data_IF_049747568204
#
_entry.id   IF_049747568204
#
_cell.length_a   1.000
_cell.length_b   1.000
_cell.length_c   1.000
_cell.angle_alpha   90.00
_cell.angle_beta   90.00
_cell.angle_gamma   90.00
#
_symmetry.space_group_name_H-M   'P 1'
#
loop_
_entity.id
_entity.type
_entity.pdbx_description
1 polymer ?
#
# COMPACT_ATOMS: atom_id res chain seq x y z
N UNK A 1 2.69 -17.81 -3.94
CA UNK A 1 3.83 -17.23 -4.80
C UNK A 1 5.01 -17.45 -4.39
N UNK A 2 5.88 -18.24 -5.36
CA UNK A 2 7.23 -18.82 -5.42
C UNK A 2 8.47 -17.79 -4.92
N UNK A 3 7.95 -16.33 -4.96
CA UNK A 3 8.37 -15.18 -4.41
C UNK A 3 8.67 -14.95 -3.09
N UNK A 4 7.05 -15.39 -2.87
CA UNK A 4 7.40 -15.18 -1.20
C UNK A 4 7.64 -16.40 -0.78
N UNK A 5 7.64 -17.64 -0.54
CA UNK A 5 8.43 -18.99 -0.59
C UNK A 5 9.56 -18.72 -0.40
N UNK A 6 10.56 -18.10 -1.82
CA UNK A 6 11.87 -17.84 -1.57
C UNK A 6 12.34 -16.64 -0.93
N UNK A 7 11.35 -15.80 -0.35
CA UNK A 7 11.69 -14.92 0.86
C UNK A 7 11.54 -15.40 2.07
N UNK A 8 10.63 -16.14 2.38
CA UNK A 8 10.60 -16.68 3.51
C UNK A 8 11.71 -18.15 3.77
N UNK A 9 12.26 -18.54 3.21
CA UNK A 9 13.50 -19.45 3.17
C UNK A 9 15.00 -18.80 3.25
N UNK A 10 15.07 -17.50 2.66
CA UNK A 10 16.14 -16.57 3.16
C UNK A 10 16.19 -16.13 4.45
N UNK A 11 14.49 -15.41 4.84
CA UNK A 11 14.44 -15.19 6.60
C UNK A 11 15.03 -16.71 7.38
N UNK A 12 14.54 -17.63 7.00
CA UNK A 12 14.94 -18.93 8.21
C UNK A 12 16.08 -18.71 8.24
N UNK A 13 16.74 -18.77 6.87
CA UNK A 13 18.38 -19.01 6.67
C UNK A 13 19.14 -17.83 7.19
N UNK A 14 18.92 -16.92 7.09
CA UNK A 14 19.12 -15.75 7.81
C UNK A 14 19.27 -16.26 9.74
N UNK A 15 18.52 -16.82 9.71
CA UNK A 15 18.06 -17.22 11.37
C UNK A 15 18.51 -18.16 12.24
N UNK A 16 19.19 -19.06 10.93
CA UNK A 16 20.10 -20.39 11.04
C UNK A 16 18.86 -21.57 11.32
N UNK A 17 17.62 -21.36 10.79
CA UNK A 17 16.57 -22.14 10.83
C UNK A 17 15.87 -22.79 10.04
N UNK A 18 15.85 -24.16 10.12
CA UNK A 18 15.52 -24.69 8.57
C UNK A 18 14.02 -24.48 8.02
N UNK A 19 13.59 -24.51 6.99
CA UNK A 19 12.37 -24.45 6.25
C UNK A 19 11.36 -23.00 6.01
N UNK A 20 10.60 -22.53 6.58
CA UNK A 20 10.26 -20.97 6.04
C UNK A 20 9.90 -20.26 7.24
N UNK A 21 10.39 -18.97 7.36
CA UNK A 21 10.45 -17.52 8.30
C UNK A 21 8.80 -16.84 7.71
N UNK A 22 7.61 -17.37 8.15
CA UNK A 22 6.76 -16.42 7.59
C UNK A 22 6.93 -15.12 8.28
N UNK A 23 7.25 -14.17 8.03
CA UNK A 23 6.71 -12.99 8.48
C UNK A 23 5.72 -11.85 9.12
N UNK A 24 5.30 -11.32 9.50
CA UNK A 24 4.55 -10.89 9.49
C UNK A 24 3.90 -9.42 9.05
N UNK A 25 4.35 -9.76 7.58
CA UNK A 25 4.15 -7.83 6.89
C UNK A 25 3.31 -8.22 5.76
N UNK A 26 3.39 -6.94 5.01
CA UNK A 26 2.15 -7.09 4.34
C UNK A 26 2.24 -8.07 2.92
N UNK A 27 2.92 -8.24 2.25
CA UNK A 27 3.60 -9.72 0.89
C UNK A 27 2.96 -10.61 1.66
N UNK A 28 3.81 -11.18 2.81
CA UNK A 28 3.59 -12.68 3.56
C UNK A 28 2.27 -12.57 4.01
N UNK A 29 1.31 -11.31 4.35
CA UNK A 29 0.24 -11.77 4.80
C UNK A 29 -0.77 -12.05 3.53
N UNK A 30 -0.61 -10.98 2.69
CA UNK A 30 -1.77 -11.02 1.36
C UNK A 30 -1.15 -12.65 0.44
N UNK A 31 -0.04 -12.83 0.53
CA UNK A 31 0.39 -14.27 -0.13
C UNK A 31 -0.35 -15.51 0.59
N UNK A 32 -0.43 -15.47 2.06
CA UNK A 32 -1.27 -16.45 2.89
C UNK A 32 -2.86 -16.54 2.97
N UNK A 33 -3.46 -15.12 2.96
CA UNK A 33 -4.30 -15.23 3.07
C UNK A 33 -5.19 -15.37 1.29
N UNK A 34 -4.83 -15.28 0.42
CA UNK A 34 -5.09 -15.24 -0.74
C UNK A 34 -4.42 -17.00 -1.35
N UNK A 35 -3.36 -17.17 -0.97
CA UNK A 35 -3.42 -18.83 -1.94
C UNK A 35 -3.13 -19.59 -0.95
N UNK A 36 -3.27 -19.74 0.61
CA UNK A 36 -2.50 -20.52 1.11
C UNK A 36 -4.02 -21.62 1.39
N UNK A 37 -3.56 -22.91 1.64
CA UNK A 37 -4.47 -23.95 1.51
C UNK A 37 -5.68 -24.28 2.64
N UNK A 38 -4.38 -24.47 4.15
CA UNK A 38 -5.04 -24.51 4.94
C UNK A 38 -5.55 -23.28 5.49
N UNK A 39 -6.94 -23.49 5.90
CA UNK A 39 -7.78 -23.02 6.11
C UNK A 39 -7.04 -22.41 7.82
N UNK A 40 -6.53 -22.79 8.56
CA UNK A 40 -6.03 -22.78 9.70
C UNK A 40 -4.84 -21.44 10.34
N UNK A 41 -3.60 -21.87 9.07
CA UNK A 41 -2.86 -21.02 8.81
C UNK A 41 -3.89 -19.22 8.28
N UNK A 42 -4.50 -19.45 7.47
CA UNK A 42 -5.07 -18.55 6.91
C UNK A 42 -5.32 -17.71 8.41
N UNK A 43 -6.40 -18.44 9.08
CA UNK A 43 -7.07 -17.45 10.32
C UNK A 43 -5.82 -17.47 11.62
N UNK A 44 -4.95 -18.04 11.64
CA UNK A 44 -3.76 -17.51 12.50
C UNK A 44 -3.03 -16.01 12.01
N UNK A 45 -2.69 -16.01 10.55
CA UNK A 45 -2.20 -15.10 9.92
C UNK A 45 -3.18 -13.96 10.08
N UNK A 46 -4.36 -13.70 9.53
CA UNK A 46 -5.55 -13.11 9.54
C UNK A 46 -5.67 -12.38 11.32
N UNK A 47 -5.50 -13.03 12.16
CA UNK A 47 -5.55 -12.87 13.59
C UNK A 47 -4.87 -12.40 13.97
N UNK A 48 -3.35 -13.00 13.78
CA UNK A 48 -1.88 -11.95 13.93
C UNK A 48 -2.04 -10.61 13.17
N UNK A 49 -2.14 -10.85 12.45
CA UNK A 49 -2.81 -9.29 11.40
C UNK A 49 -3.87 -8.37 11.59
N UNK A 50 -5.01 -8.65 12.57
CA UNK A 50 -5.82 -7.88 12.53
C UNK A 50 -5.91 -6.94 14.40
N UNK A 51 -5.06 -8.32 14.96
CA UNK A 51 -4.91 -7.89 16.20
C UNK A 51 -3.47 -7.29 16.70
N UNK A 52 -2.90 -7.00 15.68
CA UNK A 52 -2.05 -6.40 15.73
C UNK A 52 -2.02 -4.76 17.21
N UNK A 53 -1.30 -4.63 18.04
CA UNK A 53 -0.65 -3.21 18.75
C UNK A 53 -2.31 -3.11 19.44
N UNK A 54 -2.76 -4.45 19.61
CA UNK A 54 -4.08 -4.61 20.82
C UNK A 54 -3.91 -5.42 22.06
N UNK A 55 -5.20 -5.29 22.72
CA UNK A 55 -5.15 -5.95 23.91
C UNK A 55 -5.94 -7.60 23.73
N UNK A 56 -5.63 -8.10 22.28
CA UNK A 56 -6.11 -9.48 21.88
C UNK A 56 -4.93 -10.02 20.94
N UNK A 57 -5.25 -11.21 20.72
CA UNK A 57 -4.62 -12.00 19.62
C UNK A 57 -3.15 -12.36 20.46
N UNK A 58 -2.28 -13.10 19.43
CA UNK A 58 -1.41 -13.83 19.88
C UNK A 58 -0.14 -12.94 20.53
N UNK A 59 -0.12 -11.38 20.46
CA UNK A 59 1.08 -10.54 21.08
C UNK A 59 0.30 -9.56 22.31
N UNK A 60 -0.94 -10.24 22.89
CA UNK A 60 -2.04 -9.53 23.54
C UNK A 60 -1.78 -8.51 24.78
N UNK A 61 -1.67 -7.13 24.58
CA UNK A 61 -0.59 -6.54 25.66
C UNK A 61 0.37 -6.51 25.91
N UNK A 62 1.49 -6.69 24.61
CA UNK A 62 2.76 -6.42 24.36
C UNK A 62 2.86 -5.24 23.59
N UNK A 63 2.13 -4.56 22.86
CA UNK A 63 2.25 -3.32 22.18
C UNK A 63 0.72 -2.47 21.88
N UNK A 64 -0.02 -2.95 23.35
CA UNK A 64 -1.26 -2.57 22.92
C UNK A 64 -1.19 -0.74 22.90
N UNK A 65 -2.10 -0.33 21.98
CA UNK A 65 -2.31 0.96 21.86
C UNK A 65 -3.54 1.85 22.52
N UNK A 66 -4.33 0.87 22.87
CA UNK A 66 -5.75 1.48 23.54
C UNK A 66 -5.41 2.88 24.33
N UNK A 67 -4.78 3.06 25.35
CA UNK A 67 -4.35 4.02 25.97
C UNK A 67 -3.70 5.50 25.28
N UNK A 68 -3.63 4.86 24.17
CA UNK A 68 -2.74 5.85 23.37
C UNK A 68 -3.98 6.48 22.50
N UNK A 69 -4.77 5.80 21.55
CA UNK A 69 -5.85 6.64 20.93
C UNK A 69 -6.58 6.80 21.76
N UNK A 70 -7.00 6.52 23.09
CA UNK A 70 -7.85 7.25 23.80
C UNK A 70 -7.14 8.60 23.97
N UNK A 71 -6.35 9.19 24.50
CA UNK A 71 -5.40 9.91 24.43
C UNK A 71 -5.60 11.29 23.23
N UNK A 72 -5.47 10.47 22.12
CA UNK A 72 -5.37 10.68 20.81
C UNK A 72 -6.69 11.40 20.74
N UNK A 73 -7.88 10.99 21.34
CA UNK A 73 -9.31 11.23 20.90
C UNK A 73 -9.72 12.69 21.97
N UNK A 74 -8.89 12.54 23.62
CA UNK A 74 -9.39 13.74 24.45
C UNK A 74 -8.34 15.15 23.97
N UNK A 75 -7.03 14.32 23.42
CA UNK A 75 -6.05 15.77 23.08
C UNK A 75 -6.56 16.94 21.75
N UNK A 76 -7.07 15.79 20.42
CA UNK A 76 -7.78 16.26 19.60
C UNK A 76 -9.14 17.01 20.10
N UNK A 77 -9.73 16.64 20.61
CA UNK A 77 -11.25 17.23 21.29
C UNK A 77 -10.62 18.81 22.35
N UNK A 78 -9.91 18.79 22.86
CA UNK A 78 -9.00 20.21 23.47
C UNK A 78 -8.46 20.98 22.38
N UNK A 79 -7.87 20.58 21.14
CA UNK A 79 -6.69 21.08 20.13
C UNK A 79 -8.10 22.12 20.13
N UNK A 80 -9.46 21.10 19.09
CA UNK A 80 -10.33 21.71 18.68
C UNK A 80 -11.20 22.81 19.29
N UNK A 81 -10.97 22.49 20.83
CA UNK A 81 -11.71 23.47 21.57
C UNK A 81 -10.70 24.95 21.95
N UNK A 82 -9.56 24.96 21.67
CA UNK A 82 -8.71 25.64 22.19
C UNK A 82 -8.59 26.28 20.47
N UNK A 83 -8.88 26.06 19.49
CA UNK A 83 -9.37 27.30 18.32
C UNK A 83 -10.40 27.26 18.06
N UNK A 84 -11.51 27.37 18.62
CA UNK A 84 -12.96 27.67 18.76
C UNK A 84 -13.97 27.01 18.05
N UNK A 85 -13.65 25.49 17.87
CA UNK A 85 -14.34 24.86 16.73
C UNK A 85 -14.77 23.63 18.17
N UNK A 86 -16.27 23.26 17.41
CA UNK A 86 -16.76 22.63 18.42
C UNK A 86 -16.56 20.97 18.89
N UNK A 87 -15.81 20.44 17.93
CA UNK A 87 -15.31 19.04 17.83
C UNK A 87 -14.02 19.26 17.02
N UNK A 88 -13.17 17.85 16.96
CA UNK A 88 -11.93 17.51 16.15
C UNK A 88 -12.92 17.71 14.53
N UNK A 89 -13.95 16.83 13.97
CA UNK A 89 -14.61 16.48 12.81
C UNK A 89 -14.89 18.34 12.25
N UNK A 90 -15.39 19.09 12.89
CA UNK A 90 -15.88 20.48 12.43
C UNK A 90 -14.11 21.33 11.77
N UNK A 91 -13.66 21.05 13.03
CA UNK A 91 -12.24 21.61 13.07
C UNK A 91 -11.54 21.00 11.77
N UNK A 92 -11.39 19.63 11.44
CA UNK A 92 -10.89 18.87 10.38
C UNK A 92 -11.71 19.17 8.81
N UNK A 93 -12.74 19.70 9.15
CA UNK A 93 -13.38 19.85 7.39
C UNK A 93 -12.80 21.97 7.26
N UNK A 94 -12.38 22.43 8.11
CA UNK A 94 -12.81 23.75 8.63
C UNK A 94 -11.84 24.26 6.94
N UNK A 95 -10.88 23.26 6.57
CA UNK A 95 -10.21 23.71 5.36
C UNK A 95 -10.36 22.93 3.72
N UNK A 96 -11.17 22.14 3.77
CA UNK A 96 -11.65 20.95 3.20
C UNK A 96 -12.84 21.40 2.21
N UNK A 97 -12.78 20.24 1.43
CA UNK A 97 -13.92 20.66 0.16
C UNK A 97 -15.52 19.90 0.74
N UNK A 98 -15.73 19.55 1.65
CA UNK A 98 -17.24 19.24 2.01
C UNK A 98 -16.93 20.39 3.57
N UNK A 99 -18.94 20.87 3.10
CA UNK A 99 -19.01 22.37 4.17
C UNK A 99 -19.42 21.46 5.70
N UNK A 100 -19.57 20.41 5.87
CA UNK A 100 -19.90 20.18 6.95
C UNK A 100 -20.10 18.37 7.28
N UNK A 101 -19.89 17.97 8.43
CA UNK A 101 -19.97 16.55 8.94
C UNK A 101 -21.03 16.24 8.22
N UNK A 102 -22.09 16.35 8.64
CA UNK A 102 -23.83 15.35 8.37
C UNK A 102 -23.72 15.85 6.51
N UNK A 103 -22.90 16.16 6.16
CA UNK A 103 -22.88 16.66 4.20
C UNK A 103 -22.03 15.03 4.05
N UNK A 104 -20.92 14.76 5.15
CA UNK A 104 -19.88 13.32 4.99
C UNK A 104 -20.76 12.52 5.09
N UNK A 105 -21.30 12.61 6.22
CA UNK A 105 -22.35 11.45 6.63
C UNK A 105 -23.34 11.21 6.16
N UNK A 106 -24.11 11.64 5.10
CA UNK A 106 -25.33 11.59 4.18
C UNK A 106 -24.68 10.97 2.83
N UNK A 107 -23.42 11.43 2.32
CA UNK A 107 -22.45 10.69 0.91
C UNK A 107 -22.54 9.19 1.29
N UNK A 108 -21.52 9.10 2.74
CA UNK A 108 -21.40 7.84 2.98
C UNK A 108 -22.65 6.96 3.29
N UNK A 109 -23.48 7.30 3.95
CA UNK A 109 -24.47 6.60 3.99
C UNK A 109 -25.48 5.98 2.87
N UNK A 110 -25.14 7.33 2.07
CA UNK A 110 -26.01 6.95 0.46
C UNK A 110 -24.80 5.74 -0.27
N UNK A 111 -23.73 5.82 -0.46
CA UNK A 111 -23.05 5.29 -0.91
C UNK A 111 -22.89 3.82 -0.24
N UNK A 112 -23.04 3.60 0.61
CA UNK A 112 -23.41 2.44 1.85
C UNK A 112 -24.61 1.62 1.28
N UNK A 113 -25.92 2.49 1.43
CA UNK A 113 -27.05 1.99 0.98
C UNK A 113 -27.40 1.30 -0.60
N UNK A 114 -26.54 1.99 -1.54
CA UNK A 114 -26.51 1.40 -2.67
C UNK A 114 -25.30 0.63 -3.04
N UNK A 115 -24.47 0.38 -2.12
CA UNK A 115 -23.39 -0.80 -2.45
C UNK A 115 -24.00 -1.86 -1.89
N UNK A 116 -24.31 -1.99 -0.50
CA UNK A 116 -24.82 -3.06 0.18
C UNK A 116 -25.41 -4.02 -0.40
N UNK A 117 -26.75 -4.11 -1.00
CA UNK A 117 -27.50 -4.83 -1.73
C UNK A 117 -26.21 -5.71 -2.88
N UNK A 118 -25.48 -4.94 -3.48
CA UNK A 118 -24.43 -5.71 -4.18
C UNK A 118 -23.49 -6.30 -3.66
N UNK A 119 -22.96 -5.84 -2.83
CA UNK A 119 -21.97 -6.89 -1.78
C UNK A 119 -22.36 -7.49 -1.38
N UNK A 120 -23.90 -8.16 -0.73
CA UNK A 120 -23.83 -9.46 0.06
C UNK A 120 -24.78 -10.19 -0.82
N UNK A 121 -24.91 -9.94 -2.36
CA UNK A 121 -24.85 -10.62 -3.47
C UNK A 121 -23.69 -11.52 -4.17
N UNK A 122 -22.35 -10.74 -4.24
CA UNK A 122 -21.39 -10.87 -4.70
C UNK A 122 -21.04 -12.06 -3.52
N UNK A 123 -20.71 -11.83 -2.30
CA UNK A 123 -20.75 -12.53 -0.85
C UNK A 123 -21.45 -13.99 -1.16
N UNK A 124 -23.19 -14.05 -1.40
CA UNK A 124 -23.39 -15.36 -1.36
C UNK A 124 -23.38 -16.06 -2.57
N UNK A 125 -22.84 -15.23 -3.89
CA UNK A 125 -22.46 -15.78 -5.00
C UNK A 125 -20.68 -16.69 -4.34
N UNK A 126 -20.46 -16.13 -3.98
CA UNK A 126 -18.69 -16.74 -3.08
C UNK A 126 -18.95 -17.85 -2.40
N UNK A 127 -19.81 -17.95 -0.94
CA UNK A 127 -20.39 -18.99 -0.91
C UNK A 127 -20.93 -20.25 -1.37
N UNK A 128 -21.69 -19.70 -2.05
CA UNK A 128 -22.10 -21.00 -3.36
C UNK A 128 -21.01 -21.40 -3.86
N UNK A 129 -19.82 -20.99 -4.62
CA UNK A 129 -18.68 -21.13 -4.84
C UNK A 129 -17.89 -22.14 -4.33
N UNK A 130 -17.81 -21.64 -3.33
CA UNK A 130 -16.96 -22.29 -2.06
C UNK A 130 -17.89 -23.35 -1.39
N UNK A 131 -18.69 -23.44 -1.51
CA UNK A 131 -19.62 -24.66 -0.74
C UNK A 131 -19.55 -24.62 1.05
N UNK A 132 -19.49 -23.50 1.52
CA UNK A 132 -19.29 -23.45 2.84
C UNK A 132 -20.00 -21.97 3.13
N UNK A 133 -20.15 -21.60 4.28
CA UNK A 133 -19.82 -20.25 4.83
C UNK A 133 -18.78 -19.82 4.70
N UNK A 134 -18.48 -18.28 4.37
CA UNK A 134 -16.55 -17.29 4.47
C UNK A 134 -16.93 -16.92 5.70
N UNK A 135 -16.07 -16.92 6.24
CA UNK A 135 -15.25 -15.87 7.60
C UNK A 135 -14.21 -15.09 6.73
N UNK A 136 -13.49 -14.14 7.44
CA UNK A 136 -13.06 -12.84 6.70
C UNK A 136 -11.97 -13.23 6.03
N UNK A 137 -11.13 -14.46 6.56
CA UNK A 137 -10.17 -15.18 6.28
C UNK A 137 -10.10 -16.11 5.14
N UNK A 138 -11.38 -16.42 5.03
CA UNK A 138 -11.42 -17.09 3.64
C UNK A 138 -12.02 -16.61 2.35
N UNK A 139 -12.43 -14.73 2.50
CA UNK A 139 -12.51 -14.04 1.39
C UNK A 139 -12.41 -13.94 0.21
N UNK A 140 -10.56 -13.22 0.59
CA UNK A 140 -9.44 -13.03 -0.48
C UNK A 140 -8.99 -14.59 -1.31
N UNK A 141 -9.16 -16.09 -1.03
CA UNK A 141 -8.15 -17.04 -0.96
C UNK A 141 -9.83 -17.80 -1.76
N UNK A 142 -11.44 -17.59 -1.40
CA UNK A 142 -12.20 -17.89 -2.74
C UNK A 142 -12.50 -16.85 -3.43
N UNK A 143 -12.21 -15.61 -3.42
CA UNK A 143 -12.39 -14.43 -4.64
C UNK A 143 -11.16 -14.83 -5.40
N UNK A 144 -10.14 -15.24 -5.12
CA UNK A 144 -9.14 -15.51 -5.98
C UNK A 144 -9.49 -17.15 -6.23
N UNK A 145 -9.84 -18.33 -6.48
CA UNK A 145 -10.44 -19.48 -6.60
C UNK A 145 -11.35 -18.77 -7.49
N UNK A 146 -12.58 -18.00 -7.27
CA UNK A 146 -13.34 -17.89 -7.82
C UNK A 146 -12.94 -17.11 -10.18
N UNK A 147 -12.18 -16.44 -9.91
CA UNK A 147 -11.78 -15.38 -10.46
C UNK A 147 -11.10 -16.11 -11.61
N UNK A 148 -10.21 -17.23 -11.09
CA UNK A 148 -9.51 -18.37 -11.90
C UNK A 148 -10.28 -19.31 -12.11
N UNK A 149 -11.17 -19.58 -11.91
CA UNK A 149 -12.86 -20.15 -12.23
C UNK A 149 -13.58 -19.71 -13.59
N UNK A 150 -13.99 -18.55 -12.85
CA UNK A 150 -14.46 -17.87 -14.12
C UNK A 150 -13.93 -17.50 -15.34
N UNK A 151 -12.71 -16.96 -15.14
CA UNK A 151 -11.56 -15.88 -16.06
C UNK A 151 -10.71 -16.91 -17.14
N UNK A 152 -10.04 -17.58 -16.47
CA UNK A 152 -9.21 -18.97 -16.03
C UNK A 152 -7.67 -17.66 -16.72
N UNK A 153 -7.70 -17.10 -15.84
CA UNK A 153 -6.50 -16.43 -14.94
C UNK A 153 -5.94 -16.03 -13.84
N UNK A 154 -5.07 -16.55 -13.87
CA UNK A 154 -4.16 -15.93 -12.14
C UNK A 154 -3.23 -14.61 -12.17
N UNK A 155 -3.22 -14.33 -11.01
CA UNK A 155 -1.55 -12.93 -11.09
C UNK A 155 -0.78 -13.89 -11.26
N UNK A 156 -0.41 -15.12 -10.73
CA UNK A 156 0.93 -15.33 -10.73
C UNK A 156 1.30 -15.52 -12.61
N UNK A 157 0.31 -16.18 -13.29
CA UNK A 157 0.21 -16.22 -14.92
C UNK A 157 0.54 -14.47 -15.43
N UNK A 158 0.31 -13.42 -14.95
CA UNK A 158 0.42 -11.93 -14.90
C UNK A 158 1.75 -11.39 -14.96
N UNK A 159 2.21 -11.99 -13.74
CA UNK A 159 3.10 -11.57 -13.37
C UNK A 159 4.87 -11.38 -14.49
N UNK A 160 4.85 -12.38 -15.34
CA UNK A 160 5.89 -11.90 -16.25
C UNK A 160 5.88 -11.47 -17.27
N UNK A 161 4.46 -10.96 -17.17
CA UNK A 161 4.44 -9.29 -18.49
C UNK A 161 4.65 -8.14 -17.61
N UNK A 162 4.65 -8.25 -16.31
CA UNK A 162 5.25 -6.90 -15.63
C UNK A 162 6.53 -6.87 -14.94
N UNK A 163 7.59 -7.40 -15.46
CA UNK A 163 8.92 -6.64 -14.91
C UNK A 163 9.18 -5.08 -14.18
N UNK A 164 9.63 -5.00 -13.56
CA UNK A 164 9.39 -3.70 -12.91
C UNK A 164 10.37 -2.51 -13.80
N UNK A 165 11.99 -2.90 -14.22
CA UNK A 165 12.23 -2.31 -15.18
C UNK A 165 10.87 -1.82 -16.16
N UNK A 166 9.97 -2.61 -17.10
CA UNK A 166 9.71 -2.43 -18.08
C UNK A 166 8.29 -1.53 -17.76
N UNK A 167 7.82 -1.83 -16.42
CA UNK A 167 7.02 -1.03 -15.69
C UNK A 167 7.14 0.00 -15.70
N UNK A 168 8.59 0.26 -15.13
CA UNK A 168 8.99 2.14 -15.00
C UNK A 168 8.98 2.49 -16.75
N UNK A 169 9.45 1.83 -17.78
CA UNK A 169 9.60 2.14 -18.72
C UNK A 169 8.32 2.87 -19.48
N UNK A 170 7.63 1.85 -19.08
CA UNK A 170 5.93 2.29 -19.36
C UNK A 170 5.30 3.17 -18.92
N UNK A 171 5.48 3.23 -17.19
CA UNK A 171 5.47 4.71 -16.57
C UNK A 171 5.89 6.05 -16.98
N UNK A 172 6.94 5.95 -17.55
CA UNK A 172 7.80 7.10 -17.95
C UNK A 172 7.17 7.97 -19.09
N UNK A 173 6.79 6.92 -19.83
CA UNK A 173 6.77 7.19 -21.49
C UNK A 173 5.25 7.60 -21.07
N UNK A 174 4.67 7.33 -20.56
CA UNK A 174 2.64 7.59 -20.18
C UNK A 174 2.97 8.64 -20.13
N UNK A 175 4.04 9.05 -18.74
CA UNK A 175 4.44 10.72 -18.18
C UNK A 175 4.87 11.45 -18.99
N UNK A 176 5.58 11.20 -20.01
CA UNK A 176 6.13 12.02 -21.58
C UNK A 176 4.96 12.32 -22.13
N UNK A 177 4.31 11.45 -22.98
CA UNK A 177 2.98 11.45 -23.99
C UNK A 177 2.05 12.36 -23.31
N UNK A 178 1.57 12.24 -21.88
CA UNK A 178 0.21 12.83 -21.19
C UNK A 178 0.80 14.83 -20.98
N UNK A 179 1.89 14.76 -20.11
CA UNK A 179 2.52 15.91 -19.64
C UNK A 179 3.54 16.26 -19.98
N UNK A 180 4.34 15.62 -21.26
CA UNK A 180 5.48 16.25 -21.44
C UNK A 180 6.83 16.16 -20.76
N UNK A 181 6.34 15.30 -19.60
CA UNK A 181 7.50 15.15 -19.01
C UNK A 181 8.35 13.64 -18.25
N UNK A 182 9.87 14.06 -18.74
CA UNK A 182 10.95 13.05 -18.46
C UNK A 182 11.49 13.01 -17.20
N UNK A 183 11.87 11.51 -17.28
CA UNK A 183 12.40 11.08 -15.33
C UNK A 183 13.76 10.58 -16.32
N UNK A 184 14.47 10.93 -15.42
CA UNK A 184 16.41 10.45 -15.51
C UNK A 184 16.71 10.10 -14.48
N UNK A 185 17.29 8.81 -14.35
CA UNK A 185 17.88 8.22 -13.25
C UNK A 185 18.80 8.74 -12.67
N UNK A 186 19.22 8.98 -11.35
CA UNK A 186 20.92 9.69 -11.06
C UNK A 186 20.79 8.64 -9.94
N UNK A 187 22.47 8.50 -10.57
CA UNK A 187 22.56 6.71 -9.55
C UNK A 187 23.62 7.95 -8.29
N UNK A 188 24.54 9.05 -8.37
CA UNK A 188 25.25 9.37 -7.64
C UNK A 188 24.48 10.05 -6.29
N UNK A 189 23.37 10.11 -6.38
CA UNK A 189 22.73 10.54 -5.25
C UNK A 189 22.91 9.48 -3.95
N UNK A 190 22.96 9.85 -2.81
CA UNK A 190 23.16 8.82 -1.63
C UNK A 190 21.79 8.32 -1.38
N UNK A 191 21.34 7.42 -0.94
CA UNK A 191 20.05 6.46 -0.43
C UNK A 191 20.50 5.79 0.57
N UNK A 192 19.17 5.49 1.46
CA UNK A 192 19.14 5.04 2.75
C UNK A 192 19.67 3.00 2.79
N UNK A 193 19.08 2.93 1.80
CA UNK A 193 19.51 1.66 0.82
C UNK A 193 19.52 0.95 -0.44
N UNK A 194 20.48 0.30 -1.15
CA UNK A 194 21.01 0.25 -2.03
C UNK A 194 19.82 -0.04 -3.50
N UNK A 195 18.72 -0.32 -2.95
CA UNK A 195 17.57 -0.95 -3.82
C UNK A 195 16.79 0.37 -3.66
N UNK A 196 17.16 1.69 -3.02
CA UNK A 196 16.13 2.66 -3.58
C UNK A 196 17.15 3.17 -4.55
N UNK A 197 15.92 3.89 -5.32
CA UNK A 197 16.46 4.79 -6.85
C UNK A 197 16.23 6.30 -6.49
N UNK A 198 17.13 7.65 -7.38
CA UNK A 198 16.55 8.58 -7.21
C UNK A 198 16.26 9.26 -8.67
N UNK A 199 15.42 9.97 -9.12
CA UNK A 199 15.05 10.23 -10.08
C UNK A 199 14.53 11.61 -10.25
N UNK A 200 15.51 12.63 -11.20
CA UNK A 200 15.29 13.79 -11.89
C UNK A 200 13.78 13.62 -13.02
N UNK A 201 13.29 14.72 -12.66
CA UNK A 201 12.37 15.08 -13.78
C UNK A 201 12.57 16.53 -13.82
N UNK A 202 12.33 16.56 -15.86
CA UNK A 202 12.87 17.42 -16.60
C UNK A 202 11.37 17.99 -17.56
N UNK A 203 10.98 18.79 -17.70
CA UNK A 203 9.98 19.03 -18.32
C UNK A 203 10.43 19.27 -20.10
N UNK A 204 9.59 19.47 -20.96
CA UNK A 204 9.93 19.60 -22.28
C UNK A 204 10.92 20.06 -23.22
N UNK A 205 11.27 21.57 -22.29
CA UNK A 205 12.75 22.33 -22.36
C UNK A 205 13.74 21.26 -22.01
N UNK A 206 14.00 20.66 -20.93
CA UNK A 206 14.85 19.87 -20.93
C UNK A 206 15.49 20.55 -19.63
N UNK A 207 14.35 21.60 -18.77
CA UNK A 207 14.50 22.55 -17.11
C UNK A 207 14.01 21.12 -16.47
N UNK A 208 14.66 21.10 -15.73
CA UNK A 208 14.51 20.19 -14.05
C UNK A 208 13.85 21.18 -13.17
N UNK A 209 12.57 20.33 -13.15
CA UNK A 209 11.01 21.02 -12.59
C UNK A 209 10.97 20.15 -10.97
N UNK A 210 11.48 19.30 -10.38
CA UNK A 210 11.79 18.44 -9.33
C UNK A 210 12.26 17.10 -9.84
N UNK A 211 12.26 16.49 -8.65
CA UNK A 211 12.56 14.63 -8.13
C UNK A 211 12.04 14.03 -7.19
N UNK A 212 12.60 12.66 -6.93
CA UNK A 212 12.18 11.73 -6.03
C UNK A 212 13.03 11.01 -5.81
N UNK A 213 12.35 10.49 -4.41
CA UNK A 213 13.20 8.75 -4.33
C UNK A 213 11.85 7.54 -4.42
N UNK A 214 12.41 6.57 -5.24
CA UNK A 214 11.72 5.26 -5.50
C UNK A 214 12.17 4.30 -4.31
N UNK A 215 11.27 4.45 -3.59
CA UNK A 215 11.97 2.83 -2.38
C UNK A 215 10.34 1.84 -2.25
N UNK A 216 10.72 0.88 -3.12
CA UNK A 216 9.82 -0.05 -3.77
C UNK A 216 9.78 -1.01 -2.87
N UNK A 217 10.38 -1.80 -2.05
CA UNK A 217 10.50 -2.65 -1.37
C UNK A 217 10.43 -3.01 -0.31
N UNK A 218 10.03 -3.52 0.58
CA UNK A 218 9.32 -4.13 2.29
C UNK A 218 10.75 -4.50 2.63
N UNK A 219 11.25 -4.33 3.66
CA UNK A 219 11.84 -4.41 4.60
C UNK A 219 11.67 -4.54 6.20
N UNK A 220 12.68 -5.07 6.90
CA UNK A 220 12.43 -4.51 8.67
C UNK A 220 12.47 -2.80 8.78
N UNK A 221 11.27 -3.06 9.97
CA UNK A 221 11.08 -1.46 10.13
C UNK A 221 10.41 -0.72 9.14
N UNK A 222 10.10 -1.07 8.16
CA UNK A 222 9.12 -0.19 6.95
C UNK A 222 7.72 -0.07 7.20
N UNK A 223 7.53 1.14 7.31
CA UNK A 223 5.81 1.03 7.27
C UNK A 223 4.96 0.74 6.04
N UNK A 224 3.97 0.00 6.47
CA UNK A 224 3.26 -1.16 5.42
C UNK A 224 2.67 -0.07 4.45
N UNK A 225 1.89 -0.39 3.71
CA UNK A 225 1.06 0.25 2.49
C UNK A 225 2.32 0.63 1.54
N UNK A 226 1.31 2.10 0.59
CA UNK A 226 1.82 2.45 0.10
C UNK A 226 1.95 4.13 0.11
N UNK A 227 2.65 5.31 -0.17
CA UNK A 227 2.15 6.41 -0.09
C UNK A 227 3.11 7.23 -1.12
N UNK A 228 3.27 8.43 -0.73
CA UNK A 228 3.57 9.30 -1.16
C UNK A 228 4.19 10.55 -0.37
N UNK A 229 5.06 10.60 0.26
CA UNK A 229 5.20 11.79 1.25
C UNK A 229 6.26 12.85 0.83
N UNK A 230 6.14 14.11 1.20
CA UNK A 230 7.31 15.86 0.71
C UNK A 230 8.39 15.20 1.74
N UNK A 231 9.51 15.24 0.75
CA UNK A 231 11.28 15.35 1.21
C UNK A 231 11.17 17.17 1.44
N UNK A 232 11.33 17.37 0.29
CA UNK A 232 11.35 19.00 -0.21
C UNK A 232 10.01 19.50 -1.12
N UNK A 233 9.91 21.06 -0.08
CA UNK A 233 8.49 21.24 -0.80
C UNK A 233 9.12 22.81 -2.13
N UNK A 234 8.52 22.70 -2.92
CA UNK A 234 8.40 23.79 -3.99
C UNK A 234 8.73 25.51 -3.29
N UNK A 235 9.34 26.14 -3.00
CA UNK A 235 9.36 27.30 -2.43
C UNK A 235 10.60 28.70 -3.15
N UNK A 236 10.05 29.67 -3.53
CA UNK A 236 11.53 30.56 -2.88
C UNK A 236 12.08 30.67 -1.64
N UNK A 237 13.23 30.93 -1.92
CA UNK A 237 14.17 31.22 -1.24
C UNK A 237 14.87 32.51 -1.37
N UNK A 238 14.90 33.68 -1.38
CA UNK A 238 14.93 35.04 -1.99
C UNK A 238 15.45 34.36 -3.55
N UNK A 239 16.30 34.75 -4.52
CA UNK A 239 15.77 34.82 -5.62
C UNK A 239 16.04 33.10 -6.10
N UNK A 240 16.38 32.30 -5.36
CA UNK A 240 16.35 30.81 -5.75
C UNK A 240 15.05 30.26 -5.22
N UNK A 241 14.70 29.43 -6.68
CA UNK A 241 13.70 28.25 -6.54
C UNK A 241 14.76 26.71 -5.84
N UNK A 242 14.34 26.36 -4.82
CA UNK A 242 13.96 24.89 -4.03
C UNK A 242 12.77 24.51 -4.88
N UNK A 243 13.49 23.56 -5.51
CA UNK A 243 12.90 22.41 -6.35
C UNK A 243 12.39 21.33 -5.55
N UNK A 244 10.90 20.74 -5.63
CA UNK A 244 10.47 20.08 -4.95
C UNK A 244 11.17 18.10 -5.10
N UNK A 245 11.27 17.42 -3.99
CA UNK A 245 11.48 16.65 -3.81
C UNK A 245 10.70 15.62 -3.10
N UNK A 246 9.77 14.39 -3.91
CA UNK A 246 8.99 13.50 -3.05
C UNK A 246 10.00 12.30 -2.74
N UNK A 247 9.00 11.53 -1.92
CA UNK A 247 9.29 9.98 -1.67
C UNK A 247 8.22 9.22 -2.05
N UNK A 248 8.50 8.53 -3.10
CA UNK A 248 7.71 7.37 -3.77
C UNK A 248 7.56 5.90 -2.92
N UNK A 249 6.70 5.37 -1.66
CA UNK A 249 7.39 4.26 -0.78
C UNK A 249 6.45 3.25 -1.34
N UNK A 250 6.61 1.91 -1.56
CA UNK A 250 5.82 0.51 -1.76
C UNK A 250 6.40 -0.05 -1.04
N UNK A 251 5.57 -1.72 -0.63
CA UNK A 251 6.23 -2.53 -0.01
C UNK A 251 5.78 -3.72 -1.08
N UNK A 252 6.30 -4.03 -2.25
CA UNK A 252 6.69 -5.34 -2.98
C UNK A 252 7.59 -6.07 -2.16
N UNK A 253 7.42 -7.56 -2.74
CA UNK A 253 8.33 -8.24 -2.35
C UNK A 253 9.63 -8.26 -3.05
N UNK A 254 10.76 -7.81 -2.31
CA UNK A 254 12.30 -8.42 -3.03
C UNK A 254 12.57 -9.24 -4.14
N UNK A 255 12.73 -8.97 -5.22
CA UNK A 255 13.03 -10.01 -6.02
C UNK A 255 14.29 -10.73 -5.89
N UNK A 256 13.92 -12.44 -6.62
CA UNK A 256 15.54 -13.27 -6.54
C UNK A 256 16.32 -12.93 -6.90
N UNK A 257 17.67 -13.27 -6.21
CA UNK A 257 19.20 -13.00 -6.65
C UNK A 257 19.16 -13.00 -8.15
N UNK A 258 19.51 -12.30 -8.72
CA UNK A 258 19.27 -12.48 -10.49
C UNK A 258 18.00 -12.17 -11.48
N UNK A 259 17.33 -12.44 -11.25
CA UNK A 259 15.84 -12.10 -12.05
C UNK A 259 15.88 -10.35 -11.03
N UNK A 260 14.77 -10.17 -12.11
CA UNK A 260 13.93 -8.85 -11.94
C UNK A 260 12.79 -8.74 -11.06
N UNK A 261 12.38 -7.77 -10.00
CA UNK A 261 11.57 -7.93 -9.61
C UNK A 261 9.73 -8.29 -10.48
N UNK A 262 8.77 -9.03 -10.06
CA UNK A 262 7.36 -9.42 -11.19
C UNK A 262 6.58 -8.81 -11.01
N UNK A 263 5.92 -7.83 -11.05
CA UNK A 263 4.71 -6.96 -10.42
C UNK A 263 3.40 -7.80 -10.44
N UNK A 264 2.68 -7.77 -9.26
CA UNK A 264 1.08 -8.22 -10.12
C UNK A 264 0.61 -7.04 -10.65
N UNK A 265 -0.99 -7.13 -11.11
CA UNK A 265 -1.53 -6.09 -11.68
C UNK A 265 -1.32 -5.01 -10.96
N UNK A 266 -2.28 -5.39 -9.92
CA UNK A 266 -2.52 -4.63 -8.36
C UNK A 266 -1.63 -3.48 -8.39
N UNK A 267 0.03 -4.16 -8.12
CA UNK A 267 1.32 -3.68 -8.13
C UNK A 267 1.83 -2.33 -9.15
N UNK A 268 1.48 -3.24 -10.02
CA UNK A 268 1.46 -1.79 -11.25
C UNK A 268 0.25 -0.28 -11.28
N UNK A 269 -0.57 -0.96 -10.46
CA UNK A 269 -1.80 0.20 -10.39
C UNK A 269 -1.61 0.81 -9.05
N UNK A 270 -0.96 0.55 -8.24
CA UNK A 270 -0.32 1.39 -6.86
C UNK A 270 0.70 1.83 -7.24
N UNK A 271 1.84 1.29 -7.98
CA UNK A 271 2.67 2.24 -8.60
C UNK A 271 2.47 3.56 -9.18
N UNK A 272 1.58 3.34 -10.31
CA UNK A 272 1.38 4.06 -11.08
C UNK A 272 0.29 5.49 -10.11
N UNK A 273 -0.70 4.91 -9.45
CA UNK A 273 -1.38 5.94 -8.43
C UNK A 273 -0.23 6.91 -7.41
N UNK A 274 0.60 6.04 -6.83
CA UNK A 274 1.34 6.98 -6.44
C UNK A 274 2.33 7.23 -6.84
N UNK A 275 2.61 7.49 -8.02
CA UNK A 275 3.48 8.20 -9.14
C UNK A 275 2.54 9.33 -9.36
N UNK A 276 1.33 8.96 -9.46
CA UNK A 276 0.80 10.47 -9.57
C UNK A 276 0.63 11.28 -8.51
N UNK A 277 0.87 10.99 -7.89
CA UNK A 277 0.37 11.68 -6.49
C UNK A 277 1.97 12.66 -6.45
N UNK A 278 3.26 11.81 -6.51
CA UNK A 278 4.36 12.27 -6.97
C UNK A 278 4.53 13.33 -7.24
N UNK A 279 3.67 13.22 -9.14
CA UNK A 279 3.86 13.95 -9.82
C UNK A 279 3.30 15.23 -9.74
N UNK A 280 2.16 15.46 -8.89
CA UNK A 280 1.32 16.32 -8.95
C UNK A 280 1.86 17.42 -7.88
#
# INVERSE_FOLDING_TARGET
PETVLASAHRAATAEGKQGWLLQLNQPTYIAIITHAEDRDLRFEFYRAWVTRASDEGPNAGQFDNTEIMELILILRAEEAALVGFKNFAVYSLATKMANSVEEVQTFLHQLLDESRSVALRELADLEKFAGIKLEAWDIAYYSEKFRCDRFSISDEELRPYFPLPKVLEGLFFATDKLFGITAERDPDVDTWRTDVQFFRLFDETGIEIGAFFLDLFAHQNKRTGAWMDECLMRKHIGDHLQKPVAHLVCNYTLPTDGTPALLTHDEVVTLFHEFGHTLH
#
